data_IF_271853311237
#
_entry.id   IF_271853311237
#
_cell.length_a   1.000
_cell.length_b   1.000
_cell.length_c   1.000
_cell.angle_alpha   90.00
_cell.angle_beta   90.00
_cell.angle_gamma   90.00
#
_symmetry.space_group_name_H-M   'P 1'
#
loop_
_entity.id
_entity.type
_entity.pdbx_description
1 polymer ?
#
# COMPACT_ATOMS: atom_id res chain seq x y z
N UNK A 1 -6.56 -28.18 -4.37
CA UNK A 1 -6.17 -26.56 -4.06
C UNK A 1 -7.21 -26.41 -2.78
N UNK A 2 -7.21 -25.73 -2.17
CA UNK A 2 -8.06 -25.46 -0.79
C UNK A 2 -8.50 -24.35 -0.85
N UNK A 3 -10.38 -24.02 -0.79
CA UNK A 3 -10.37 -22.98 -1.01
C UNK A 3 -10.73 -22.27 0.04
N UNK A 4 -9.91 -22.77 1.04
CA UNK A 4 -9.29 -21.97 2.51
C UNK A 4 -8.29 -20.76 2.49
N UNK A 5 -7.68 -20.85 0.94
CA UNK A 5 -6.31 -20.23 0.68
C UNK A 5 -6.77 -18.70 0.09
N UNK A 6 -8.12 -18.66 -0.17
CA UNK A 6 -8.19 -17.49 -0.60
C UNK A 6 -8.11 -16.28 0.07
N UNK A 7 -7.67 -15.17 0.78
CA UNK A 7 -7.93 -14.55 1.80
C UNK A 7 -9.27 -13.85 1.71
N UNK A 8 -9.39 -13.57 2.90
CA UNK A 8 -11.15 -12.54 3.23
C UNK A 8 -10.64 -11.25 2.85
N UNK A 9 -11.32 -10.94 1.90
CA UNK A 9 -11.18 -9.44 1.44
C UNK A 9 -11.31 -8.22 2.32
N UNK A 10 -12.13 -8.59 3.68
CA UNK A 10 -12.27 -7.64 4.97
C UNK A 10 -10.98 -7.78 5.21
N UNK A 11 -10.02 -8.40 5.36
CA UNK A 11 -8.46 -8.96 6.01
C UNK A 11 -7.34 -8.13 5.07
N UNK A 12 -7.63 -7.93 3.86
CA UNK A 12 -6.56 -7.51 3.17
C UNK A 12 -6.43 -5.88 3.19
N UNK A 13 -5.15 -5.84 2.92
CA UNK A 13 -4.25 -4.50 3.01
C UNK A 13 -3.44 -4.42 1.32
N UNK A 14 -3.55 -3.34 0.89
CA UNK A 14 -3.31 -3.19 -0.17
C UNK A 14 -2.17 -2.31 0.00
N UNK A 15 -0.54 -1.99 -0.33
CA UNK A 15 0.23 -0.68 -0.16
C UNK A 15 0.73 -0.61 -1.06
N UNK A 16 1.02 0.52 -1.61
CA UNK A 16 1.21 1.18 -2.77
C UNK A 16 2.49 2.48 -2.19
N UNK A 17 3.75 2.81 -2.99
CA UNK A 17 4.50 3.68 -2.20
C UNK A 17 5.57 4.25 -3.04
N UNK A 18 6.51 5.15 -2.46
CA UNK A 18 7.48 5.56 -3.20
C UNK A 18 8.56 4.75 -3.61
N UNK A 19 9.43 4.94 -4.86
CA UNK A 19 10.43 4.18 -4.60
C UNK A 19 11.86 4.10 -4.08
N UNK A 20 12.41 3.81 -3.19
CA UNK A 20 13.55 3.51 -2.08
C UNK A 20 14.48 4.80 -2.73
N UNK A 21 14.67 4.95 -3.54
CA UNK A 21 16.06 5.47 -4.06
C UNK A 21 15.35 7.25 -4.15
N UNK A 22 14.21 7.32 -4.17
CA UNK A 22 13.47 8.99 -4.36
C UNK A 22 13.26 9.54 -2.80
N UNK A 23 13.65 8.23 -1.51
CA UNK A 23 13.07 8.18 -0.24
C UNK A 23 13.96 9.60 0.28
N UNK A 24 13.71 10.72 0.64
CA UNK A 24 14.86 11.77 1.48
C UNK A 24 15.16 11.24 3.12
N UNK A 25 14.02 10.64 3.71
CA UNK A 25 14.33 10.37 5.30
C UNK A 25 13.55 8.95 4.99
N UNK A 26 14.61 8.55 5.49
CA UNK A 26 14.26 7.30 5.41
C UNK A 26 13.85 6.59 6.86
N UNK A 27 14.59 7.05 7.76
CA UNK A 27 13.72 7.18 9.24
C UNK A 27 12.62 7.35 9.50
N UNK A 28 12.35 8.67 9.22
CA UNK A 28 10.90 9.04 9.31
C UNK A 28 9.60 8.09 8.30
N UNK A 29 9.91 7.77 7.09
CA UNK A 29 8.90 7.21 6.61
C UNK A 29 8.90 5.78 6.71
N UNK A 30 9.96 4.87 7.44
CA UNK A 30 9.75 3.73 8.21
C UNK A 30 8.51 4.06 9.21
N UNK A 31 9.11 4.91 9.93
CA UNK A 31 8.34 5.20 11.07
C UNK A 31 6.92 5.22 11.11
N UNK A 32 6.30 6.07 9.69
CA UNK A 32 5.23 6.23 9.09
C UNK A 32 4.95 4.96 8.58
N UNK A 33 5.44 4.42 8.41
CA UNK A 33 4.70 2.75 8.03
C UNK A 33 4.43 1.89 9.47
N UNK A 34 5.30 2.36 10.46
CA UNK A 34 5.26 1.26 11.58
C UNK A 34 3.96 2.15 12.17
N UNK A 35 3.74 2.92 11.99
CA UNK A 35 2.58 4.00 13.17
C UNK A 35 1.10 3.38 11.83
N UNK A 36 1.31 3.68 11.01
CA UNK A 36 0.09 2.99 10.16
C UNK A 36 -0.39 1.32 10.49
N UNK A 37 0.59 0.57 10.73
CA UNK A 37 0.20 -0.75 11.00
C UNK A 37 -0.29 -0.64 12.37
N UNK A 38 0.21 -0.08 13.27
CA UNK A 38 -0.05 -0.39 14.46
C UNK A 38 -1.26 0.25 15.24
N UNK A 39 -1.44 1.22 14.14
CA UNK A 39 -2.84 1.41 14.67
C UNK A 39 -3.91 0.73 14.08
N UNK A 40 -3.86 0.67 12.58
CA UNK A 40 -5.08 -0.54 12.62
C UNK A 40 -5.22 -1.58 12.46
N UNK A 41 -4.24 -2.20 13.31
CA UNK A 41 -4.18 -3.35 13.87
C UNK A 41 -4.15 -3.57 15.56
N UNK A 42 -4.28 -1.81 15.81
CA UNK A 42 -4.70 -2.03 17.24
C UNK A 42 -5.84 -3.13 17.92
N UNK A 43 -5.37 -3.67 19.12
CA UNK A 43 -6.91 -4.75 19.58
C UNK A 43 -7.16 -5.98 18.49
N UNK A 44 -6.36 -6.05 17.46
CA UNK A 44 -6.40 -6.91 16.15
C UNK A 44 -5.34 -8.41 15.96
N UNK A 45 -5.92 -9.86 15.96
CA UNK A 45 -4.72 -10.60 15.43
C UNK A 45 -4.14 -10.35 13.72
N UNK A 46 -2.96 -10.06 14.13
CA UNK A 46 -1.90 -9.79 12.78
C UNK A 46 -1.85 -11.11 11.88
N UNK A 47 -2.24 -12.06 12.33
CA UNK A 47 -1.89 -13.45 11.52
C UNK A 47 -3.85 -13.34 10.73
N UNK A 48 -4.34 -12.71 10.99
CA UNK A 48 -5.85 -12.68 10.44
C UNK A 48 -5.42 -11.83 9.42
N UNK A 49 -4.59 -10.79 8.75
CA UNK A 49 -4.54 -10.19 8.02
C UNK A 49 -3.62 -10.50 7.03
N UNK A 50 -3.77 -9.91 5.52
CA UNK A 50 -3.02 -10.06 4.47
C UNK A 50 -2.38 -8.74 3.73
N UNK A 51 -1.38 -8.32 3.75
CA UNK A 51 -0.68 -7.85 3.29
C UNK A 51 -0.49 -7.81 1.63
N UNK A 52 -0.95 -6.88 0.79
CA UNK A 52 -0.60 -7.39 -1.13
C UNK A 52 0.36 -6.11 -1.29
N UNK A 53 1.33 -6.50 -1.97
CA UNK A 53 2.45 -5.15 -2.59
C UNK A 53 2.93 -5.50 -3.79
N UNK A 54 3.49 -4.18 -4.03
CA UNK A 54 4.24 -4.74 -6.03
C UNK A 54 5.15 -5.07 -6.15
N UNK A 55 5.58 -5.45 -4.93
CA UNK A 55 7.48 -5.65 -5.52
C UNK A 55 8.52 -4.85 -5.31
N UNK A 56 8.08 -3.47 -5.29
CA UNK A 56 8.97 -2.55 -5.83
C UNK A 56 10.30 -2.01 -4.63
N UNK A 57 11.22 -1.51 -4.62
CA UNK A 57 11.78 -1.37 -3.74
C UNK A 57 11.53 -0.29 -3.14
N UNK A 58 11.62 0.42 -1.80
CA UNK A 58 10.92 1.26 -1.28
C UNK A 58 9.74 0.98 -0.46
N UNK A 59 8.81 1.68 -0.62
CA UNK A 59 7.39 1.26 0.49
C UNK A 59 6.95 0.41 0.12
N UNK A 60 7.06 -0.68 -0.68
CA UNK A 60 6.57 -1.55 -0.73
C UNK A 60 7.09 -2.89 -0.05
N UNK A 61 8.11 -2.80 -0.06
CA UNK A 61 9.59 -3.68 0.02
C UNK A 61 9.64 -3.30 1.81
N UNK A 62 9.38 -2.32 2.57
CA UNK A 62 9.62 -1.94 3.81
C UNK A 62 8.25 -2.14 4.52
N UNK A 63 6.96 -1.91 3.70
CA UNK A 63 6.21 -2.33 4.47
C UNK A 63 6.12 -3.93 4.75
N UNK A 64 6.45 -4.69 3.64
CA UNK A 64 6.13 -6.29 3.15
C UNK A 64 6.97 -6.53 4.34
N UNK A 65 8.20 -5.93 4.88
CA UNK A 65 8.76 -6.48 6.02
C UNK A 65 8.54 -6.13 7.59
N UNK A 66 7.85 -5.36 7.61
CA UNK A 66 6.97 -4.44 8.68
C UNK A 66 5.86 -5.77 8.98
N UNK A 67 5.05 -5.75 8.17
CA UNK A 67 3.97 -6.56 7.93
C UNK A 67 4.52 -8.54 8.46
N UNK A 68 5.42 -8.59 7.55
CA UNK A 68 5.72 -9.67 8.17
C UNK A 68 6.60 -10.02 9.54
N UNK A 69 6.92 -8.81 9.94
CA UNK A 69 7.62 -9.18 11.33
C UNK A 69 6.51 -8.88 12.36
N UNK A 70 5.39 -8.57 12.02
CA UNK A 70 4.20 -8.17 12.98
C UNK A 70 3.06 -9.56 12.91
N UNK A 71 3.49 -10.21 12.18
CA UNK A 71 2.85 -11.66 11.78
C UNK A 71 1.81 -11.73 10.48
N UNK A 72 1.98 -10.75 9.56
CA UNK A 72 0.56 -10.75 8.57
C UNK A 72 1.39 -11.74 7.23
N UNK A 73 0.26 -12.24 6.86
CA UNK A 73 0.98 -12.63 5.19
C UNK A 73 0.90 -11.91 4.36
N UNK A 74 1.98 -12.45 3.83
CA UNK A 74 2.19 -11.09 3.14
C UNK A 74 2.73 -11.60 1.55
N UNK A 75 1.62 -10.85 0.47
CA UNK A 75 2.25 -11.44 -1.10
C UNK A 75 2.53 -10.26 -1.79
N UNK A 76 3.68 -10.56 -2.92
CA UNK A 76 3.87 -9.52 -3.53
C UNK A 76 3.65 -10.40 -5.22
N UNK A 77 3.25 -8.92 -5.98
CA UNK A 77 2.61 -9.10 -7.12
C UNK A 77 3.26 -8.53 -8.02
N UNK A 78 3.94 -9.30 -8.53
CA UNK A 78 5.55 -8.47 -9.35
C UNK A 78 4.65 -8.07 -10.51
N UNK A 79 5.09 -6.80 -11.37
CA UNK A 79 4.91 -6.26 -12.69
C UNK A 79 5.44 -7.11 -13.50
N UNK A 80 4.76 -7.39 -15.06
CA UNK A 80 5.73 -8.65 -15.82
C UNK A 80 5.93 -7.22 -16.74
N UNK A 81 7.30 -6.81 -16.96
CA UNK A 81 7.71 -5.64 -17.89
C UNK A 81 8.08 -6.30 -19.00
N UNK A 82 8.68 -8.01 -19.25
CA UNK A 82 8.47 -8.18 -20.66
C UNK A 82 7.69 -8.62 -21.35
N UNK A 83 6.28 -8.81 -20.68
CA UNK A 83 4.75 -9.06 -20.69
C UNK A 83 4.43 -7.74 -21.68
N UNK A 84 4.26 -6.83 -20.76
CA UNK A 84 3.55 -5.71 -21.06
C UNK A 84 4.36 -4.09 -21.37
N UNK A 85 6.01 -4.37 -21.23
CA UNK A 85 6.33 -3.40 -21.62
C UNK A 85 5.43 -1.53 -20.24
N UNK A 86 5.54 -1.08 -20.84
CA UNK A 86 5.17 0.53 -20.09
C UNK A 86 3.98 -0.01 -19.06
N UNK A 87 2.92 -0.69 -20.08
CA UNK A 87 1.54 -1.11 -19.23
C UNK A 87 1.82 -2.29 -18.06
N UNK A 88 3.01 -2.74 -17.85
CA UNK A 88 2.68 -3.27 -16.75
C UNK A 88 2.63 -3.40 -15.22
N UNK A 89 3.26 -1.86 -15.22
CA UNK A 89 2.92 -1.46 -13.75
C UNK A 89 1.35 -0.90 -13.44
N UNK A 90 1.06 -0.17 -14.29
CA UNK A 90 -0.96 -0.37 -14.75
C UNK A 90 -1.62 -1.48 -13.99
N UNK A 91 -1.14 -2.33 -15.12
CA UNK A 91 -1.99 -3.40 -15.34
C UNK A 91 -1.76 -4.37 -13.50
N UNK A 92 -0.58 -5.11 -13.14
CA UNK A 92 0.10 -5.01 -11.60
C UNK A 92 -0.72 -4.30 -10.77
N UNK A 93 -1.15 -3.10 -10.42
CA UNK A 93 -2.03 -1.80 -9.83
C UNK A 93 -2.99 -2.46 -10.00
N UNK A 94 -3.88 -3.16 -10.78
CA UNK A 94 -5.62 -3.00 -10.96
C UNK A 94 -5.59 -4.26 -10.33
N UNK A 95 -4.16 -5.40 -11.00
CA UNK A 95 -4.33 -6.68 -10.30
C UNK A 95 -4.84 -6.84 -8.85
N UNK A 96 -3.83 -6.42 -7.83
CA UNK A 96 -3.60 -5.78 -6.56
C UNK A 96 -5.05 -5.61 -6.14
N UNK A 97 -5.82 -4.55 -6.37
CA UNK A 97 -7.30 -4.08 -6.41
C UNK A 97 -8.01 -4.54 -6.24
N UNK A 98 -8.40 -5.59 -7.76
CA UNK A 98 -9.04 -6.63 -7.84
C UNK A 98 -9.45 -8.03 -6.79
N UNK A 99 -8.44 -7.56 -5.43
CA UNK A 99 -8.64 -8.79 -4.68
C UNK A 99 -9.51 -7.38 -3.95
N UNK A 100 -10.20 -6.66 -3.73
CA UNK A 100 -10.64 -5.61 -3.42
C UNK A 100 -10.76 -5.82 -1.65
N UNK A 101 -9.46 -5.11 -1.32
CA UNK A 101 -8.88 -4.92 -0.04
C UNK A 101 -9.44 -3.86 0.52
N UNK A 102 -9.78 -4.31 2.41
CA UNK A 102 -10.71 -3.17 3.03
C UNK A 102 -9.84 -1.82 3.09
N UNK A 103 -8.76 -1.48 3.04
CA UNK A 103 -7.91 -0.37 2.59
C UNK A 103 -6.57 -0.56 1.63
N UNK A 104 -6.62 0.56 1.00
CA UNK A 104 -5.38 0.71 0.28
C UNK A 104 -4.35 2.23 0.51
N UNK A 105 -3.23 1.14 1.46
CA UNK A 105 -1.97 2.72 2.18
C UNK A 105 -1.00 2.75 0.52
N UNK A 106 -1.38 4.24 0.81
CA UNK A 106 -0.37 4.85 -0.14
C UNK A 106 0.74 5.69 0.69
N UNK A 107 1.97 5.15 0.88
CA UNK A 107 3.45 5.80 1.69
C UNK A 107 3.93 6.88 0.48
N UNK A 108 3.72 7.72 0.48
CA UNK A 108 4.97 8.56 -0.36
C UNK A 108 4.65 10.30 0.00
N UNK A 109 6.64 10.47 0.48
CA UNK A 109 6.76 11.65 1.12
C UNK A 109 6.07 13.14 -0.29
N UNK A 110 5.67 13.12 -1.55
CA UNK A 110 5.30 13.66 -2.35
C UNK A 110 4.09 13.32 -2.91
N UNK A 111 3.10 12.87 -3.13
CA UNK A 111 2.35 11.80 -4.26
C UNK A 111 1.59 12.54 -5.42
N UNK A 112 1.96 13.91 -5.21
CA UNK A 112 1.86 14.64 -6.44
C UNK A 112 2.74 14.26 -7.65
N UNK A 113 3.76 14.22 -7.39
CA UNK A 113 4.97 13.79 -8.75
C UNK A 113 5.22 12.27 -8.24
N UNK A 114 4.21 11.42 -7.89
CA UNK A 114 4.15 10.13 -8.09
C UNK A 114 3.15 9.62 -9.49
N UNK A 115 4.10 9.18 -10.42
CA UNK A 115 2.72 8.69 -11.37
C UNK A 115 2.53 7.15 -11.39
N UNK A 116 3.54 6.41 -10.28
CA UNK A 116 3.23 4.82 -10.02
C UNK A 116 1.64 4.97 -9.04
N UNK A 117 2.10 5.83 -8.32
CA UNK A 117 1.42 5.87 -6.78
C UNK A 117 -0.32 6.39 -6.71
N UNK A 118 0.00 7.72 -7.64
CA UNK A 118 -1.12 8.30 -7.62
C UNK A 118 -2.04 7.66 -8.79
N UNK A 119 -1.55 6.45 -9.98
CA UNK A 119 -2.32 5.66 -10.48
C UNK A 119 -2.90 4.84 -9.45
N UNK A 120 -2.09 4.03 -8.97
CA UNK A 120 -3.28 3.23 -7.96
C UNK A 120 -4.13 3.76 -6.66
N UNK A 121 -3.84 4.85 -6.44
CA UNK A 121 -5.05 5.68 -5.81
C UNK A 121 -6.30 5.92 -6.58
N UNK A 122 -5.43 6.73 -7.34
CA UNK A 122 -6.75 6.90 -8.65
C UNK A 122 -8.04 5.76 -8.60
N UNK A 123 -7.19 4.81 -9.15
CA UNK A 123 -7.91 3.78 -9.66
C UNK A 123 -8.66 3.00 -8.20
N UNK A 124 -8.27 3.05 -7.23
CA UNK A 124 -8.82 2.57 -5.99
C UNK A 124 -10.26 3.08 -5.67
N UNK A 125 -9.38 4.73 -5.84
CA UNK A 125 -11.36 5.68 -5.82
C UNK A 125 -12.08 5.17 -6.86
N UNK A 126 -11.94 5.39 -8.18
CA UNK A 126 -12.80 4.87 -8.74
C UNK A 126 -13.59 3.59 -8.37
N UNK A 127 -12.47 2.37 -8.10
CA UNK A 127 -13.41 1.15 -7.65
C UNK A 127 -14.13 1.32 -6.39
N UNK A 128 -14.23 2.42 -5.97
CA UNK A 128 -14.80 2.81 -4.35
C UNK A 128 -13.88 2.06 -3.18
N UNK A 129 -12.81 2.03 -3.56
CA UNK A 129 -12.19 1.33 -2.10
C UNK A 129 -11.86 2.48 -1.29
N UNK A 130 -11.55 2.07 0.13
CA UNK A 130 -11.15 3.00 1.20
C UNK A 130 -9.38 3.52 0.88
N UNK A 131 -9.15 4.71 0.41
CA UNK A 131 -7.74 4.91 0.44
C UNK A 131 -7.37 5.85 1.63
N UNK A 132 -6.03 5.30 2.42
CA UNK A 132 -5.39 6.05 3.36
C UNK A 132 -4.12 6.68 2.46
N UNK A 133 -3.55 8.00 2.51
CA UNK A 133 -2.37 8.63 2.18
C UNK A 133 -1.99 9.26 3.24
N UNK A 134 -0.55 8.23 3.03
CA UNK A 134 0.50 9.38 3.76
C UNK A 134 0.84 11.35 3.48
N UNK A 135 0.69 11.75 4.56
CA UNK A 135 0.81 13.13 4.09
C UNK A 135 1.51 13.64 4.69
N UNK A 136 2.75 14.32 4.39
CA UNK A 136 3.65 15.41 5.00
C UNK A 136 2.90 16.44 5.18
N UNK A 137 1.62 16.77 6.12
CA UNK A 137 0.92 17.76 6.66
C UNK A 137 2.19 18.42 6.99
N UNK A 138 1.86 19.80 7.03
CA UNK A 138 2.60 20.88 7.52
C UNK A 138 1.78 20.76 9.49
N UNK A 139 0.96 19.94 9.31
CA UNK A 139 -0.25 20.09 10.33
C UNK A 139 0.08 18.57 11.51
N UNK A 140 0.72 18.52 12.95
CA UNK A 140 0.90 17.99 13.41
C UNK A 140 -0.24 17.41 13.84
N UNK A 141 -1.52 17.29 13.59
CA UNK A 141 -2.83 16.63 13.97
C UNK A 141 -2.72 15.53 13.33
N UNK A 142 -2.19 15.11 12.46
CA UNK A 142 -2.66 13.65 11.63
C UNK A 142 -3.96 13.34 10.70
N UNK A 143 -4.98 14.67 10.70
CA UNK A 143 -5.77 14.51 10.38
C UNK A 143 -6.04 14.13 8.88
N UNK A 144 -6.53 13.02 8.73
CA UNK A 144 -7.23 12.50 7.36
C UNK A 144 -7.87 13.59 6.38
N UNK A 145 -7.01 14.08 5.64
CA UNK A 145 -8.02 15.17 4.47
C UNK A 145 -8.48 14.43 3.21
N UNK A 146 -9.26 14.02 3.08
CA UNK A 146 -9.71 13.78 1.76
C UNK A 146 -9.40 14.38 0.75
N UNK A 147 -9.38 13.59 -0.44
CA UNK A 147 -9.61 14.11 -1.73
C UNK A 147 -8.72 15.24 -2.46
N UNK A 148 -8.76 15.98 -1.33
CA UNK A 148 -8.15 17.63 -1.65
C UNK A 148 -6.30 17.91 -2.33
N UNK A 149 -5.85 16.51 -2.28
CA UNK A 149 -4.67 17.06 -2.74
C UNK A 149 -4.02 15.71 -4.21
N UNK A 150 -5.51 15.36 -4.38
CA UNK A 150 -5.24 14.66 -5.61
C UNK A 150 -5.88 15.57 -6.58
#
# INVERSE_FOLDING_TARGET
>A
VCVSSIPDSSKIIVVTGQRGSQIRDVKNFRAMIVSFFESLLFEKNPSEYTLIHGCCNGADLMAAQIASDLGLTVIGIPADWTRYGRAAGPIRNRLMLEYKPFIVAAFHEDIKSSKGTKNTVVTALEMDLVVWVSWKNKNPSGSLKDSEGL
#
